data_IF_994093577120
#
_entry.id   IF_994093577120
#
_cell.length_a   1.000
_cell.length_b   1.000
_cell.length_c   1.000
_cell.angle_alpha   90.00
_cell.angle_beta   90.00
_cell.angle_gamma   90.00
#
_symmetry.space_group_name_H-M   'P 1'
#
loop_
_entity.id
_entity.type
_entity.pdbx_description
1 polymer ?
#
# COMPACT_ATOMS: atom_id res chain seq x y z
N UNK A 1 1.69 -22.11 -17.48
CA UNK A 1 1.27 -21.38 -16.16
C UNK A 1 0.97 -19.83 -16.27
N UNK A 2 -0.33 -19.63 -15.66
CA UNK A 2 -0.31 -17.93 -16.37
C UNK A 2 0.44 -17.20 -15.54
N UNK A 3 0.46 -15.66 -16.13
CA UNK A 3 1.58 -14.73 -15.70
C UNK A 3 1.18 -14.61 -14.00
N UNK A 4 -0.33 -14.55 -13.89
CA UNK A 4 -0.37 -14.13 -12.39
C UNK A 4 -0.24 -15.44 -11.39
N UNK A 5 -0.66 -16.81 -12.06
CA UNK A 5 -0.09 -17.84 -11.21
C UNK A 5 1.25 -18.05 -11.16
N UNK A 6 2.46 -18.09 -11.50
CA UNK A 6 3.61 -17.75 -11.83
C UNK A 6 4.34 -16.68 -10.10
N UNK A 7 3.67 -15.03 -10.66
CA UNK A 7 3.75 -14.28 -9.77
C UNK A 7 3.43 -14.64 -8.36
N UNK A 8 2.13 -14.95 -8.34
CA UNK A 8 1.58 -16.07 -7.09
C UNK A 8 2.74 -16.61 -6.29
N UNK A 9 3.27 -17.67 -7.20
CA UNK A 9 4.11 -18.68 -6.36
C UNK A 9 5.33 -18.05 -5.84
N UNK A 10 5.97 -17.06 -6.75
CA UNK A 10 7.27 -16.32 -6.82
C UNK A 10 7.11 -15.71 -5.40
N UNK A 11 6.05 -14.82 -5.07
CA UNK A 11 5.70 -14.10 -3.92
C UNK A 11 5.22 -15.02 -2.72
N UNK A 12 4.72 -15.80 -2.93
CA UNK A 12 4.76 -16.94 -1.58
C UNK A 12 6.17 -17.51 -1.36
N UNK A 13 6.59 -17.70 -2.13
CA UNK A 13 8.37 -18.25 -2.11
C UNK A 13 9.15 -16.95 -1.13
N UNK A 14 9.04 -16.02 -2.17
CA UNK A 14 9.84 -14.56 -1.44
C UNK A 14 9.81 -14.13 0.01
N UNK A 15 8.04 -14.20 0.19
CA UNK A 15 7.92 -13.76 1.68
C UNK A 15 7.55 -14.99 3.04
N UNK A 16 8.34 -16.15 2.36
CA UNK A 16 7.98 -17.45 2.95
C UNK A 16 8.61 -17.20 4.87
N UNK A 17 7.92 -17.28 5.55
CA UNK A 17 8.38 -16.94 6.98
C UNK A 17 8.04 -15.98 7.32
N UNK A 18 7.32 -15.29 6.54
CA UNK A 18 7.29 -13.45 6.86
C UNK A 18 6.09 -13.36 7.61
N UNK A 19 5.80 -12.33 8.56
CA UNK A 19 4.57 -12.48 9.03
C UNK A 19 3.96 -10.84 9.13
N UNK A 20 2.36 -10.68 9.10
CA UNK A 20 1.99 -9.30 9.21
C UNK A 20 2.25 -8.97 10.41
N UNK A 21 2.76 -7.74 10.37
CA UNK A 21 3.18 -6.65 11.15
C UNK A 21 2.20 -7.16 12.53
N UNK A 22 2.56 -7.45 13.91
CA UNK A 22 1.63 -7.93 15.35
C UNK A 22 0.84 -9.06 15.04
N UNK A 23 1.02 -9.83 13.91
CA UNK A 23 -0.17 -10.85 13.84
C UNK A 23 0.81 -11.89 13.73
N UNK A 24 0.16 -13.57 13.87
CA UNK A 24 0.64 -14.53 13.37
C UNK A 24 0.20 -15.10 11.56
N UNK A 25 -0.80 -14.15 11.33
CA UNK A 25 -0.64 -14.47 9.54
C UNK A 25 0.40 -14.30 8.76
N UNK A 26 0.19 -15.22 7.51
CA UNK A 26 1.81 -15.26 7.01
C UNK A 26 1.05 -14.17 5.94
N UNK A 27 2.29 -13.53 5.49
CA UNK A 27 2.47 -12.15 4.96
C UNK A 27 1.77 -11.96 3.60
N UNK A 28 2.07 -13.69 2.93
CA UNK A 28 1.76 -13.71 1.35
C UNK A 28 0.12 -13.42 1.73
N UNK A 29 -0.80 -13.37 2.41
CA UNK A 29 -2.09 -12.69 2.94
C UNK A 29 -2.54 -11.68 2.28
N UNK A 30 -1.71 -10.44 2.34
CA UNK A 30 -1.75 -9.37 1.88
C UNK A 30 -1.69 -9.36 0.51
N UNK A 31 -0.29 -9.54 0.20
CA UNK A 31 -0.28 -9.40 -1.54
C UNK A 31 -1.56 -10.03 -2.37
N UNK A 32 -1.72 -11.43 -2.05
CA UNK A 32 -3.17 -12.00 -2.09
C UNK A 32 -4.29 -11.19 -1.89
N UNK A 33 -4.31 -10.64 -1.03
CA UNK A 33 -5.85 -9.80 -1.27
C UNK A 33 -5.59 -8.63 -1.93
N UNK A 34 -4.33 -8.19 -2.10
CA UNK A 34 -4.17 -6.70 -3.06
C UNK A 34 -4.62 -7.10 -4.58
N UNK A 35 -3.95 -7.95 -4.79
CA UNK A 35 -4.48 -8.69 -6.55
C UNK A 35 -6.03 -9.34 -6.35
N UNK A 36 -6.47 -9.44 -5.41
CA UNK A 36 -8.05 -9.43 -5.38
C UNK A 36 -8.80 -8.37 -5.55
N UNK A 37 -8.15 -7.53 -4.96
CA UNK A 37 -9.27 -6.12 -4.74
C UNK A 37 -8.37 -5.81 -6.02
N UNK A 38 -7.46 -5.39 -7.17
CA UNK A 38 -7.13 -5.22 -7.86
C UNK A 38 -8.13 -5.95 -9.27
N UNK A 39 -8.40 -6.51 -9.23
CA UNK A 39 -9.37 -8.22 -9.93
C UNK A 39 -10.41 -7.23 -10.62
N UNK A 40 -11.29 -6.37 -9.37
CA UNK A 40 -12.68 -5.76 -9.76
C UNK A 40 -12.22 -4.38 -10.37
N UNK A 41 -10.99 -3.97 -10.34
CA UNK A 41 -10.59 -2.99 -11.36
C UNK A 41 -9.92 -3.13 -12.19
N UNK A 42 -9.66 -4.17 -12.67
CA UNK A 42 -8.90 -4.67 -13.95
C UNK A 42 -8.86 -5.98 -14.37
N UNK A 43 -8.62 -6.45 -15.85
CA UNK A 43 -8.42 -7.93 -15.90
C UNK A 43 -7.33 -7.76 -16.63
N UNK A 44 -6.41 -6.77 -16.35
CA UNK A 44 -4.92 -7.29 -17.60
C UNK A 44 -4.19 -8.27 -16.03
N UNK A 45 -3.85 -8.63 -17.12
CA UNK A 45 -2.85 -9.64 -16.62
C UNK A 45 -1.62 -9.20 -15.66
N UNK A 46 -0.50 -8.52 -16.58
CA UNK A 46 0.28 -7.39 -15.41
C UNK A 46 0.13 -6.75 -14.54
N UNK A 47 -1.01 -6.06 -14.65
CA UNK A 47 -0.99 -4.70 -13.50
C UNK A 47 -2.00 -6.24 -12.29
N UNK A 48 -2.12 -6.94 -12.67
CA UNK A 48 -2.76 -8.52 -11.54
C UNK A 48 -1.48 -8.64 -10.65
N UNK A 49 -0.59 -9.39 -11.99
CA UNK A 49 1.04 -10.06 -11.38
C UNK A 49 1.68 -9.04 -10.50
N UNK A 50 1.91 -7.36 -11.39
CA UNK A 50 2.21 -6.76 -10.01
C UNK A 50 1.70 -6.27 -9.34
N UNK A 51 0.37 -6.44 -9.22
CA UNK A 51 -0.20 -6.35 -7.85
C UNK A 51 0.33 -7.54 -6.55
N UNK A 52 0.37 -8.73 -7.14
CA UNK A 52 1.11 -9.62 -6.16
C UNK A 52 2.59 -9.51 -5.75
N UNK A 53 3.45 -9.16 -6.50
CA UNK A 53 4.48 -8.99 -6.84
C UNK A 53 5.22 -7.38 -5.69
N UNK A 54 3.91 -6.60 -5.12
CA UNK A 54 4.49 -5.37 -5.24
C UNK A 54 5.45 -4.98 -3.88
N UNK A 55 5.15 -5.59 -2.97
CA UNK A 55 6.39 -5.60 -1.96
C UNK A 55 7.79 -6.51 -2.00
N UNK A 56 7.71 -7.28 -3.10
CA UNK A 56 9.19 -8.03 -3.25
C UNK A 56 10.46 -7.22 -3.06
N UNK A 57 10.53 -6.27 -3.75
CA UNK A 57 11.64 -5.77 -3.89
C UNK A 57 11.74 -4.65 -2.41
N UNK A 58 10.91 -4.20 -1.67
CA UNK A 58 11.15 -3.60 -0.88
C UNK A 58 11.27 -4.23 0.58
N UNK A 59 10.50 -5.63 0.72
CA UNK A 59 10.60 -6.52 1.93
C UNK A 59 11.20 -7.91 1.36
N UNK A 60 11.50 -8.43 0.61
CA UNK A 60 12.55 -9.46 0.46
C UNK A 60 13.94 -9.42 -0.50
N UNK A 61 14.14 -8.28 -1.08
CA UNK A 61 15.32 -7.77 -1.65
C UNK A 61 15.68 -7.92 -2.98
N UNK A 62 14.45 -8.35 -3.41
CA UNK A 62 14.03 -8.96 -5.22
C UNK A 62 14.47 -7.52 -5.76
N UNK A 63 15.52 -7.72 -6.60
CA UNK A 63 15.77 -6.80 -7.80
C UNK A 63 15.14 -6.32 -8.56
N UNK A 64 14.63 -5.04 -9.10
CA UNK A 64 13.81 -4.76 -10.54
C UNK A 64 14.46 -5.54 -11.98
N UNK A 65 15.64 -6.10 -12.22
CA UNK A 65 16.53 -6.77 -13.25
C UNK A 65 15.81 -7.78 -13.16
N UNK A 66 15.65 -8.41 -11.64
CA UNK A 66 15.36 -10.09 -11.55
C UNK A 66 13.46 -9.70 -12.18
N UNK A 67 12.73 -9.19 -11.64
CA UNK A 67 11.60 -9.00 -12.11
C UNK A 67 10.78 -8.66 -13.61
N UNK A 68 12.03 -8.19 -14.12
CA UNK A 68 12.03 -7.71 -15.07
C UNK A 68 12.19 -9.04 -16.56
N UNK A 69 13.36 -9.79 -16.06
CA UNK A 69 13.82 -11.15 -17.09
C UNK A 69 12.35 -12.65 -16.37
N UNK A 70 11.87 -12.31 -15.37
CA UNK A 70 10.66 -13.40 -15.17
C UNK A 70 9.65 -13.11 -15.68
N UNK A 71 9.07 -11.67 -15.27
CA UNK A 71 7.86 -11.17 -15.81
C UNK A 71 7.38 -10.09 -16.58
N UNK A 72 8.61 -9.90 -17.22
CA UNK A 72 8.77 -8.66 -18.06
C UNK A 72 8.74 -7.11 -17.73
N UNK A 73 9.45 -6.03 -18.72
CA UNK A 73 9.67 -5.11 -18.02
C UNK A 73 8.18 -4.37 -17.76
N UNK A 74 7.49 -4.49 -18.09
CA UNK A 74 6.12 -3.49 -17.58
C UNK A 74 5.46 -4.20 -16.33
N UNK A 75 5.60 -5.56 -15.80
CA UNK A 75 5.65 -5.73 -14.45
C UNK A 75 6.60 -5.26 -13.54
N UNK A 76 7.86 -5.15 -14.15
CA UNK A 76 8.91 -5.15 -13.06
C UNK A 76 8.69 -3.25 -12.90
N UNK A 77 8.16 -2.71 -14.18
CA UNK A 77 7.98 -0.93 -14.10
C UNK A 77 7.32 -0.73 -13.18
N UNK A 78 5.20 -1.37 -13.04
CA UNK A 78 4.57 -1.32 -12.39
C UNK A 78 5.12 -1.48 -10.55
N UNK A 79 5.70 -2.69 -10.54
CA UNK A 79 6.66 -2.72 -8.88
C UNK A 79 7.28 -1.72 -8.54
N UNK A 80 8.02 -1.19 -9.60
CA UNK A 80 9.64 -0.04 -9.15
C UNK A 80 8.14 1.27 -8.90
N UNK A 81 7.11 1.28 -9.70
CA UNK A 81 6.33 2.41 -9.08
C UNK A 81 5.68 2.59 -7.92
N UNK A 82 5.66 1.41 -7.07
CA UNK A 82 5.15 1.20 -5.87
C UNK A 82 6.58 0.95 -4.57
N UNK A 83 7.41 0.78 -5.52
CA UNK A 83 8.75 0.69 -4.32
C UNK A 83 9.13 2.31 -4.20
N UNK A 84 9.50 2.40 -2.61
CA UNK A 84 9.83 3.80 -2.03
C UNK A 84 11.13 3.86 -2.51
N UNK A 85 12.13 4.77 -3.49
CA UNK A 85 13.30 5.36 -3.73
C UNK A 85 13.96 5.21 -2.25
N UNK A 86 15.09 4.87 -2.26
CA UNK A 86 15.90 4.57 -0.70
C UNK A 86 15.45 3.60 0.45
N UNK A 87 14.31 2.79 -0.15
CA UNK A 87 14.12 1.98 1.12
C UNK A 87 15.05 1.14 1.99
N UNK A 88 15.08 1.41 3.18
CA UNK A 88 15.99 1.04 4.00
C UNK A 88 16.76 2.19 4.59
N UNK A 89 17.02 3.39 4.15
CA UNK A 89 17.95 4.41 4.35
C UNK A 89 17.39 4.86 5.69
N UNK A 90 17.93 4.74 6.78
CA UNK A 90 17.70 4.63 7.90
C UNK A 90 17.97 6.33 8.22
N UNK A 91 18.16 7.08 7.84
CA UNK A 91 18.35 8.86 7.80
C UNK A 91 16.84 8.79 7.38
N UNK A 92 16.24 8.23 6.56
CA UNK A 92 14.78 8.73 6.16
C UNK A 92 13.95 8.46 7.45
N UNK A 93 12.91 9.47 7.49
CA UNK A 93 12.11 9.74 8.79
C UNK A 93 10.61 9.02 7.84
N UNK A 94 9.67 8.36 8.79
CA UNK A 94 8.84 7.76 8.62
C UNK A 94 7.46 8.59 7.65
N UNK A 95 7.57 10.18 7.98
CA UNK A 95 7.22 11.21 7.57
C UNK A 95 7.55 11.69 5.73
N UNK A 96 8.97 11.26 5.71
CA UNK A 96 9.71 11.82 4.85
C UNK A 96 9.33 10.34 3.50
N UNK A 97 9.19 9.49 3.91
CA UNK A 97 8.91 7.81 3.59
C UNK A 97 7.32 8.08 3.03
N UNK A 98 6.18 8.82 3.55
CA UNK A 98 5.55 8.72 3.43
C UNK A 98 4.98 9.69 2.27
N UNK A 99 5.84 11.15 2.41
CA UNK A 99 5.46 12.09 1.18
C UNK A 99 6.00 11.59 -0.21
N UNK A 100 7.06 10.76 0.08
CA UNK A 100 7.54 10.40 -1.14
C UNK A 100 6.80 8.87 -1.96
N UNK A 101 6.00 8.20 -1.21
CA UNK A 101 4.67 7.07 -1.38
C UNK A 101 3.90 8.25 -2.34
N UNK A 102 3.30 9.45 -1.20
CA UNK A 102 1.89 10.51 -1.87
C UNK A 102 2.67 10.98 -3.18
N UNK A 103 4.18 11.31 -3.67
CA UNK A 103 4.34 12.02 -4.48
C UNK A 103 4.22 11.33 -5.65
N UNK A 104 4.62 9.53 -5.25
CA UNK A 104 4.69 8.96 -6.36
C UNK A 104 3.20 8.53 -6.95
N UNK A 105 2.37 8.32 -5.73
CA UNK A 105 0.73 7.71 -6.48
C UNK A 105 0.32 9.21 -7.26
N UNK A 106 0.84 10.47 -6.94
CA UNK A 106 0.31 11.62 -7.85
C UNK A 106 0.86 11.79 -9.24
N UNK A 107 2.28 11.38 -9.03
CA UNK A 107 3.04 10.98 -10.62
C UNK A 107 2.38 9.98 -11.60
N UNK A 108 1.68 8.78 -10.42
CA UNK A 108 1.43 7.41 -11.42
C UNK A 108 0.74 7.63 -12.27
N UNK A 109 0.47 6.36 -13.34
CA UNK A 109 -0.58 6.28 -14.49
C UNK A 109 -1.88 4.93 -13.98
N UNK A 110 -3.21 5.09 -14.15
CA UNK A 110 -3.70 4.57 -13.62
C UNK A 110 -3.10 2.81 -13.75
N UNK A 111 -2.45 2.04 -14.07
CA UNK A 111 -2.15 0.97 -13.46
C UNK A 111 -1.63 0.92 -12.11
N UNK A 112 -0.72 1.66 -12.00
CA UNK A 112 -0.48 2.29 -10.61
C UNK A 112 -0.84 2.66 -9.93
N UNK A 113 -1.71 3.39 -9.81
CA UNK A 113 -3.24 3.92 -9.03
C UNK A 113 -3.73 2.57 -8.66
N UNK A 114 -4.38 1.72 -9.62
CA UNK A 114 -5.05 0.52 -9.15
C UNK A 114 -4.47 -0.33 -8.45
N UNK A 115 -2.86 -0.48 -8.39
CA UNK A 115 -2.27 -1.18 -7.50
C UNK A 115 -2.23 -0.70 -6.12
N UNK A 116 -1.62 0.55 -6.06
CA UNK A 116 -1.60 1.46 -4.97
C UNK A 116 -2.97 1.79 -4.19
N UNK A 117 -3.98 1.81 -4.82
CA UNK A 117 -5.89 1.62 -3.81
C UNK A 117 -6.03 0.52 -3.88
N UNK A 118 -5.24 -0.60 -4.33
CA UNK A 118 -5.49 -2.32 -3.66
C UNK A 118 -4.58 -2.38 -2.23
N UNK A 119 -3.19 -1.70 -2.16
CA UNK A 119 -2.60 -1.93 -0.78
C UNK A 119 -3.29 -1.12 -0.43
N UNK A 120 -3.16 0.26 -0.08
CA UNK A 120 -4.35 0.83 0.88
C UNK A 120 -5.47 0.69 1.36
N UNK A 121 -6.03 0.01 0.59
CA UNK A 121 -7.40 -0.88 0.80
C UNK A 121 -7.27 -1.91 2.06
N UNK A 122 -6.18 -2.86 1.30
CA UNK A 122 -5.80 -4.14 1.83
C UNK A 122 -5.22 -4.13 3.66
N UNK A 123 -4.56 -2.84 3.48
CA UNK A 123 -4.18 -1.97 4.61
C UNK A 123 -5.30 -1.75 5.94
N UNK A 124 -6.18 -0.81 5.35
CA UNK A 124 -7.33 -0.36 5.92
C UNK A 124 -8.16 -1.64 6.17
N UNK A 125 -8.36 -2.46 5.56
CA UNK A 125 -9.32 -3.19 6.14
C UNK A 125 -8.65 -3.97 7.36
N UNK A 126 -7.55 -4.25 7.13
CA UNK A 126 -6.80 -5.03 8.52
C UNK A 126 -6.61 -3.83 9.53
N UNK A 127 -6.39 -3.13 9.24
CA UNK A 127 -6.63 -1.55 10.43
C UNK A 127 -8.00 -1.36 11.03
N UNK A 128 -9.12 -1.47 10.27
CA UNK A 128 -10.28 -1.25 11.09
C UNK A 128 -10.82 -2.43 11.59
N UNK A 129 -10.10 -3.57 11.46
CA UNK A 129 -10.94 -5.08 11.83
C UNK A 129 -9.90 -5.12 13.35
N UNK A 130 -8.90 -4.67 13.30
CA UNK A 130 -7.70 -4.90 14.74
C UNK A 130 -8.38 -3.03 15.45
N UNK A 131 -9.10 -2.13 14.90
CA UNK A 131 -9.25 -0.70 15.25
C UNK A 131 -10.43 -1.25 16.35
N UNK A 132 -11.43 -2.03 15.72
CA UNK A 132 -12.48 -2.41 16.33
C UNK A 132 -12.43 -3.43 17.52
N UNK A 133 -11.43 -4.27 17.21
CA UNK A 133 -10.87 -5.17 18.54
C UNK A 133 -10.52 -4.24 19.67
N UNK A 134 -9.55 -3.95 19.07
CA UNK A 134 -8.23 -3.34 19.96
C UNK A 134 -8.21 -1.96 20.45
N UNK A 135 -8.88 -1.07 19.56
CA UNK A 135 -9.29 0.48 19.77
C UNK A 135 -7.85 1.36 19.43
N UNK A 136 -7.37 1.85 20.02
CA UNK A 136 -5.74 3.00 19.77
C UNK A 136 -4.79 2.28 19.97
N UNK A 137 -5.30 1.40 20.89
CA UNK A 137 -3.78 0.26 20.92
C UNK A 137 -3.34 -0.29 19.38
N UNK A 138 -3.83 -0.58 18.66
CA UNK A 138 -3.11 -1.02 17.29
C UNK A 138 -2.05 0.18 16.94
N UNK A 139 -2.49 1.04 16.95
CA UNK A 139 -1.48 2.01 16.28
C UNK A 139 0.01 2.18 17.74
N UNK A 140 -0.26 1.47 18.12
CA UNK A 140 1.05 1.15 19.19
C UNK A 140 2.07 0.14 18.37
N UNK A 141 1.79 -0.85 17.54
CA UNK A 141 2.31 -1.98 16.69
C UNK A 141 3.08 -1.11 15.58
N UNK A 142 2.74 0.11 15.15
CA UNK A 142 3.72 1.02 13.60
C UNK A 142 5.16 1.23 14.72
N UNK A 143 5.53 1.57 13.89
CA UNK A 143 6.63 2.90 13.92
C UNK A 143 6.77 4.02 13.94
N UNK A 144 5.35 4.44 13.55
CA UNK A 144 4.83 5.41 14.01
C UNK A 144 3.27 5.37 14.51
N UNK A 145 3.22 5.70 15.76
CA UNK A 145 2.23 5.34 16.70
C UNK A 145 1.66 6.65 17.16
N UNK A 146 1.70 8.05 16.69
CA UNK A 146 0.16 9.08 16.32
C UNK A 146 -0.34 8.67 15.22
N UNK A 147 -1.78 8.40 15.55
CA UNK A 147 -2.75 7.91 14.71
C UNK A 147 -3.20 9.40 13.95
N UNK A 148 -3.24 10.76 14.36
CA UNK A 148 -3.29 11.35 13.21
C UNK A 148 -2.35 11.25 12.49
N UNK A 149 -0.87 11.21 12.42
CA UNK A 149 0.12 10.86 11.13
C UNK A 149 -0.07 10.08 10.03
N UNK A 150 -1.24 8.83 10.68
CA UNK A 150 -1.79 7.65 10.12
C UNK A 150 -3.05 8.34 8.87
N UNK A 151 -3.57 9.29 9.56
CA UNK A 151 -4.87 9.64 9.30
C UNK A 151 -4.62 10.22 8.17
N UNK A 152 -3.33 11.42 8.16
CA UNK A 152 -3.09 12.61 7.47
C UNK A 152 -2.72 11.27 6.08
N UNK A 153 -2.07 10.44 6.08
CA UNK A 153 -1.98 9.87 4.87
C UNK A 153 -2.35 9.01 4.33
N UNK A 154 -3.61 8.30 4.59
CA UNK A 154 -4.15 7.50 3.87
C UNK A 154 -5.36 8.76 3.48
N UNK A 155 -5.66 9.50 4.22
CA UNK A 155 -6.78 10.48 3.27
C UNK A 155 -5.83 11.38 2.18
N UNK A 156 -4.20 11.82 2.14
CA UNK A 156 -3.76 12.46 1.22
C UNK A 156 -3.94 11.03 0.05
N UNK A 157 -3.30 9.75 -0.07
CA UNK A 157 -3.63 9.31 -0.99
C UNK A 157 -5.32 8.39 -1.20
N UNK A 158 -5.94 8.52 -0.61
CA UNK A 158 -7.78 8.64 -1.05
C UNK A 158 -7.93 9.52 -1.85
N UNK A 159 -7.29 11.00 -1.13
CA UNK A 159 -7.88 12.15 -2.58
C UNK A 159 -6.86 12.10 -3.47
N UNK A 160 -5.72 11.59 -4.02
CA UNK A 160 -4.76 11.50 -4.90
C UNK A 160 -5.53 10.34 -5.86
N UNK A 161 -6.40 9.55 -5.69
CA UNK A 161 -6.97 8.64 -6.24
C UNK A 161 -8.06 9.04 -6.20
N UNK A 162 -8.52 10.07 -6.11
CA UNK A 162 -10.03 10.30 -6.32
C UNK A 162 -10.06 10.34 -8.30
N UNK A 163 -9.76 11.39 -8.05
CA UNK A 163 -9.58 11.81 -10.05
C UNK A 163 -10.10 10.20 -10.84
N UNK A 164 -9.06 9.46 -10.44
CA UNK A 164 -9.43 8.11 -11.17
C UNK A 164 -10.36 6.69 -11.45
N UNK A 165 -10.11 6.80 -9.89
CA UNK A 165 -10.79 5.46 -9.09
C UNK A 165 -12.36 6.39 -7.89
N UNK A 166 -12.63 7.00 -8.01
CA UNK A 166 -13.43 7.49 -7.04
C UNK A 166 -14.72 6.93 -7.29
N UNK A 167 -15.37 6.90 -8.27
CA UNK A 167 -16.65 6.48 -8.69
C UNK A 167 -16.18 4.46 -8.58
N UNK A 168 -15.13 3.98 -8.29
CA UNK A 168 -14.92 2.39 -7.65
C UNK A 168 -15.50 2.06 -6.40
N UNK A 169 -16.13 0.66 -6.53
CA UNK A 169 -16.48 0.41 -5.28
C UNK A 169 -15.49 0.08 -4.21
N UNK A 170 -14.11 -0.06 -4.46
CA UNK A 170 -12.81 -0.16 -4.00
C UNK A 170 -12.92 1.12 -3.32
N UNK A 171 -12.66 2.25 -4.34
CA UNK A 171 -12.06 3.93 -3.06
C UNK A 171 -13.25 4.01 -2.00
N UNK A 172 -14.57 4.17 -2.52
CA UNK A 172 -15.90 4.17 -1.84
C UNK A 172 -15.50 3.59 0.00
N UNK A 173 -14.97 1.89 -0.15
CA UNK A 173 -14.38 1.13 0.88
C UNK A 173 -13.62 1.81 1.63
N UNK A 174 -12.38 2.09 0.71
CA UNK A 174 -11.17 2.87 1.47
C UNK A 174 -11.82 3.69 2.36
N UNK A 175 -12.80 5.15 1.81
CA UNK A 175 -13.12 6.22 2.23
C UNK A 175 -13.69 5.81 3.61
N UNK A 176 -14.59 4.68 3.58
CA UNK A 176 -15.59 4.26 4.44
C UNK A 176 -14.56 3.86 5.70
N UNK A 177 -13.63 3.03 5.29
CA UNK A 177 -12.25 2.44 6.48
C UNK A 177 -11.51 3.87 7.12
N UNK A 178 -11.36 4.37 6.35
CA UNK A 178 -10.48 5.89 6.65
C UNK A 178 -11.63 6.47 7.84
N UNK A 179 -12.67 7.00 7.15
CA UNK A 179 -13.70 7.64 8.20
C UNK A 179 -13.96 7.43 9.48
N UNK A 180 -14.15 5.82 9.47
CA UNK A 180 -14.57 4.52 10.53
C UNK A 180 -13.30 4.91 11.78
N UNK A 181 -12.18 4.49 11.10
CA UNK A 181 -10.50 4.65 11.98
C UNK A 181 -10.31 6.21 12.23
N UNK A 182 -10.45 7.22 11.53
CA UNK A 182 -9.88 8.35 12.22
C UNK A 182 -10.81 9.31 11.99
N UNK A 183 -11.21 10.16 12.71
CA UNK A 183 -11.71 11.77 13.33
C UNK A 183 -11.80 12.65 11.83
N UNK A 184 -12.31 13.31 11.61
CA UNK A 184 -12.36 14.88 11.55
C UNK A 184 -10.89 15.76 11.91
N UNK A 185 -10.93 15.82 13.59
CA UNK A 185 -10.33 16.33 14.15
C UNK A 185 -8.40 15.54 14.01
N UNK A 186 -8.78 14.13 13.61
CA UNK A 186 -7.31 13.39 13.30
C UNK A 186 -6.79 14.67 12.06
N UNK A 187 -7.16 14.51 11.01
CA UNK A 187 -6.65 15.44 9.94
C UNK A 187 -6.44 17.06 10.23
N UNK A 188 -7.15 17.58 11.01
CA UNK A 188 -6.56 19.18 10.84
C UNK A 188 -5.37 19.77 11.57
N UNK A 189 -4.96 18.69 13.00
CA UNK A 189 -3.96 18.77 13.31
C UNK A 189 -2.66 18.47 12.90
N UNK A 190 -2.60 17.87 11.82
CA UNK A 190 -1.58 17.54 10.71
C UNK A 190 -1.00 18.40 9.64
N UNK A 191 -2.65 19.31 9.50
CA UNK A 191 -2.21 20.51 8.49
C UNK A 191 -1.49 21.78 8.95
N UNK A 192 -1.49 21.50 10.47
CA UNK A 192 -1.24 23.33 11.08
C UNK A 192 0.20 23.10 11.40
N UNK A 193 0.47 21.56 11.91
CA UNK A 193 1.86 21.50 12.25
C UNK A 193 2.80 21.69 11.13
N UNK A 194 2.25 21.53 9.88
CA UNK A 194 3.10 21.81 8.59
C UNK A 194 2.79 23.22 8.10
N UNK A 195 2.47 24.03 8.47
CA UNK A 195 2.20 25.36 8.20
C UNK A 195 3.03 25.90 9.35
N UNK A 196 3.40 25.70 10.21
CA UNK A 196 4.72 26.52 11.14
C UNK A 196 6.23 25.57 11.27
N UNK A 197 6.32 24.97 10.13
CA UNK A 197 7.51 24.43 9.64
C UNK A 197 8.43 25.12 8.24
N UNK A 198 7.31 26.02 8.42
CA UNK A 198 7.69 26.42 6.52
C UNK A 198 8.68 27.55 7.21
#
# INVERSE_FOLDING_TARGET
MTLVSDAMIFAACAHDGMLRKGTNVPYIVHPAEVAAIASTLTDDPEILAAAVLHDVIEDCGVSGQELAQRFGARVAALVLSETQERCGDPRMTWEARKRAAIAQIARGDRASKIIALSDKLSNMRAIRRDFERDGESVFARFHQHDKRRHAWYYRSCASLLKDELGDTDAWRELNEHIGHVFSEDDAESCLQEAAYAG
#
